data_IF_324466544616
#
_entry.id   IF_324466544616
#
_cell.length_a   1.000
_cell.length_b   1.000
_cell.length_c   1.000
_cell.angle_alpha   90.00
_cell.angle_beta   90.00
_cell.angle_gamma   90.00
#
_symmetry.space_group_name_H-M   'P 1'
#
loop_
_entity.id
_entity.type
_entity.pdbx_description
1 polymer ?
#
# COMPACT_ATOMS: atom_id res chain seq x y z
N UNK A 1 3.06 11.33 -10.30
CA UNK A 1 3.94 10.10 -10.72
C UNK A 1 5.15 10.55 -11.04
N UNK A 2 5.60 11.22 -12.57
CA UNK A 2 6.68 11.14 -13.32
C UNK A 2 7.44 12.92 -12.40
N UNK A 3 6.64 13.58 -12.07
CA UNK A 3 7.45 14.64 -11.18
C UNK A 3 7.82 14.88 -9.87
N UNK A 4 7.03 13.85 -9.47
CA UNK A 4 7.27 13.19 -7.60
C UNK A 4 8.49 12.15 -7.45
N UNK A 5 8.46 11.47 -8.87
CA UNK A 5 9.44 10.67 -8.56
C UNK A 5 10.36 9.87 -9.43
N UNK A 6 9.87 10.12 -11.07
CA UNK A 6 10.82 9.67 -11.97
C UNK A 6 12.10 10.71 -12.48
N UNK A 7 11.87 12.12 -12.31
CA UNK A 7 12.19 13.06 -11.98
C UNK A 7 13.51 13.22 -11.40
N UNK A 8 13.31 12.43 -10.31
CA UNK A 8 14.15 12.80 -9.08
C UNK A 8 14.98 11.90 -9.13
N UNK A 9 14.98 10.52 -9.79
CA UNK A 9 16.00 9.63 -9.83
C UNK A 9 16.17 9.00 -8.62
N UNK A 10 15.33 8.58 -7.87
CA UNK A 10 15.69 7.79 -6.88
C UNK A 10 16.09 6.49 -6.82
N UNK A 11 16.77 6.10 -6.03
CA UNK A 11 17.39 4.44 -6.24
C UNK A 11 16.20 3.30 -5.99
N UNK A 12 15.39 3.29 -5.05
CA UNK A 12 14.42 2.60 -5.18
C UNK A 12 12.43 3.72 -4.92
N UNK A 13 11.60 3.29 -5.12
CA UNK A 13 10.07 3.88 -4.45
C UNK A 13 9.68 3.11 -4.19
N UNK A 14 8.98 2.54 -2.79
CA UNK A 14 8.17 2.55 -2.18
C UNK A 14 6.75 3.26 -2.63
N UNK A 15 5.60 2.16 -2.89
CA UNK A 15 4.37 2.42 -3.18
C UNK A 15 3.19 2.11 -2.44
N UNK A 16 2.78 2.88 -2.13
CA UNK A 16 1.71 1.99 -0.77
C UNK A 16 0.35 3.85 -1.05
N UNK A 17 -0.40 2.95 -1.83
CA UNK A 17 -1.94 3.44 -2.64
C UNK A 17 -3.19 2.39 -2.88
N UNK A 18 -4.13 3.05 -3.06
CA UNK A 18 -5.10 2.35 -2.84
C UNK A 18 -6.05 2.48 -2.10
N UNK A 19 -6.08 3.30 -1.03
CA UNK A 19 -7.20 2.97 0.15
C UNK A 19 -8.06 4.52 -0.06
N UNK A 20 -7.72 5.53 -0.52
CA UNK A 20 -8.58 6.66 -0.89
C UNK A 20 -9.59 5.87 -2.48
N UNK A 21 -8.98 4.91 -3.10
CA UNK A 21 -9.81 4.07 -4.39
C UNK A 21 -10.83 3.58 -3.85
N UNK A 22 -10.50 2.83 -2.59
CA UNK A 22 -11.47 2.06 -1.68
C UNK A 22 -12.61 2.48 -1.19
N UNK A 23 -12.05 3.83 -0.58
CA UNK A 23 -13.09 4.52 0.15
C UNK A 23 -13.74 5.57 -0.80
N UNK A 24 -13.59 5.34 -1.96
CA UNK A 24 -14.55 6.23 -3.16
C UNK A 24 -14.24 7.62 -2.89
N UNK A 25 -13.05 7.70 -2.48
CA UNK A 25 -12.56 9.51 -2.44
C UNK A 25 -12.17 9.66 -4.16
N UNK A 26 -11.63 9.19 -4.69
CA UNK A 26 -11.25 8.97 -6.30
C UNK A 26 -12.35 8.96 -7.49
N UNK A 27 -14.10 8.47 -6.49
CA UNK A 27 -14.93 8.23 -7.45
C UNK A 27 -14.75 6.53 -7.54
N UNK A 28 -16.28 5.98 -8.33
CA UNK A 28 -16.55 4.62 -8.50
C UNK A 28 -14.75 3.89 -8.57
N UNK A 29 -14.63 2.52 -7.93
CA UNK A 29 -13.25 2.36 -8.32
C UNK A 29 -13.82 0.89 -8.35
N UNK A 30 -12.89 -0.34 -8.81
CA UNK A 30 -12.76 -2.02 -7.98
C UNK A 30 -11.36 -2.46 -8.23
N UNK A 31 -11.18 -3.67 -7.65
CA UNK A 31 -10.04 -3.47 -7.69
C UNK A 31 -8.91 -4.21 -8.68
N UNK A 32 -9.79 -4.42 -9.95
CA UNK A 32 -8.87 -4.30 -11.04
C UNK A 32 -8.46 -2.63 -11.10
N UNK A 33 -9.39 -1.39 -11.14
CA UNK A 33 -8.67 -0.36 -11.80
C UNK A 33 -7.76 -0.06 -10.68
N UNK A 34 -7.58 -0.35 -9.45
CA UNK A 34 -6.96 0.27 -8.10
C UNK A 34 -5.63 -0.37 -9.00
N UNK A 35 -5.69 -1.80 -9.11
CA UNK A 35 -4.03 -2.63 -9.21
C UNK A 35 -3.62 -2.29 -10.41
N UNK A 36 -4.30 -1.87 -11.31
CA UNK A 36 -3.87 -1.42 -12.95
C UNK A 36 -3.27 -0.26 -12.70
N UNK A 37 -3.39 0.61 -11.88
CA UNK A 37 -3.15 2.27 -11.80
C UNK A 37 -1.46 1.45 -11.17
N UNK A 38 -1.67 0.83 -10.15
CA UNK A 38 -0.27 0.60 -9.03
C UNK A 38 0.61 -0.06 -9.70
N UNK A 39 0.16 -1.01 -11.02
CA UNK A 39 0.93 -1.69 -11.42
C UNK A 39 1.73 -0.84 -13.06
N UNK A 40 0.99 0.20 -13.50
CA UNK A 40 1.31 1.52 -14.11
C UNK A 40 2.31 2.33 -13.40
N UNK A 41 2.53 2.74 -12.16
CA UNK A 41 3.44 3.22 -11.56
C UNK A 41 4.59 2.26 -11.37
N UNK A 42 4.35 1.18 -11.40
CA UNK A 42 5.17 0.06 -10.94
C UNK A 42 5.97 -0.13 -12.11
N UNK A 43 5.50 -0.30 -13.39
CA UNK A 43 5.48 -0.09 -15.10
C UNK A 43 6.70 0.79 -15.51
N UNK A 44 6.44 1.79 -14.93
CA UNK A 44 7.04 3.65 -15.28
C UNK A 44 8.48 3.38 -14.62
N UNK A 45 7.95 3.04 -13.08
CA UNK A 45 9.70 3.17 -12.61
C UNK A 45 10.54 2.22 -13.02
N UNK A 46 9.98 1.18 -12.95
CA UNK A 46 10.67 0.29 -13.38
C UNK A 46 11.59 0.44 -15.05
N UNK A 47 11.00 1.06 -15.86
CA UNK A 47 11.39 1.54 -17.07
C UNK A 47 11.88 2.53 -17.16
N UNK A 48 12.60 3.51 -16.10
CA UNK A 48 13.45 4.15 -15.54
C UNK A 48 14.81 3.92 -14.36
N UNK A 49 14.90 2.72 -14.48
CA UNK A 49 15.85 1.99 -13.44
C UNK A 49 15.84 1.94 -12.16
N UNK A 50 14.60 2.28 -11.92
CA UNK A 50 14.13 2.69 -10.53
C UNK A 50 13.47 1.19 -9.56
N UNK A 51 14.22 0.93 -8.67
CA UNK A 51 13.70 -0.26 -7.85
C UNK A 51 12.48 -0.11 -6.99
N UNK A 52 11.60 -0.73 -7.16
CA UNK A 52 10.11 -0.67 -7.27
C UNK A 52 9.66 -1.64 -5.81
N UNK A 53 8.90 -1.36 -4.85
CA UNK A 53 8.97 -2.13 -3.57
C UNK A 53 7.08 -1.70 -3.22
N UNK A 54 6.39 -2.71 -3.66
CA UNK A 54 4.66 -2.72 -3.57
C UNK A 54 4.30 -2.70 -2.30
N UNK A 55 3.66 -1.98 -1.59
CA UNK A 55 3.63 -1.79 -0.08
C UNK A 55 1.64 -2.04 -0.18
N UNK A 56 1.36 -3.61 1.28
CA UNK A 56 0.07 -3.64 1.18
C UNK A 56 -0.72 -2.73 1.39
N UNK A 57 -1.56 -2.24 0.79
CA UNK A 57 -2.56 -1.24 1.89
C UNK A 57 -3.26 -1.61 3.26
N UNK A 58 -3.35 -0.79 4.10
CA UNK A 58 -3.06 -1.01 5.53
C UNK A 58 -4.89 -1.46 5.73
N UNK A 59 -5.03 -2.31 7.09
CA UNK A 59 -5.84 -2.79 6.86
C UNK A 59 -7.36 -1.74 7.63
N UNK A 60 -8.30 -1.57 7.11
CA UNK A 60 -9.35 -0.56 7.29
C UNK A 60 -10.69 -1.90 7.25
N UNK A 61 -11.56 -1.32 8.65
CA UNK A 61 -12.84 -2.41 8.68
C UNK A 61 -13.89 -1.64 7.95
N UNK A 62 -14.12 -0.15 8.37
CA UNK A 62 -15.00 0.92 7.77
C UNK A 62 -14.38 2.43 7.00
N UNK A 63 -15.02 2.54 6.30
CA UNK A 63 -15.12 4.14 6.07
C UNK A 63 -16.12 4.80 7.04
N UNK A 64 -15.95 5.44 7.92
CA UNK A 64 -17.20 6.18 8.69
C UNK A 64 -17.59 7.24 7.57
N UNK A 65 -16.84 8.60 6.72
CA UNK A 65 -17.27 8.86 5.91
C UNK A 65 -18.17 8.84 4.37
N UNK A 66 -17.41 7.64 4.45
CA UNK A 66 -17.97 6.67 3.12
C UNK A 66 -19.01 5.46 2.89
N UNK A 67 -20.42 5.04 4.17
CA UNK A 67 -20.75 3.90 4.58
C UNK A 67 -21.38 3.40 3.90
N UNK A 68 -21.81 3.99 2.30
CA UNK A 68 -21.96 3.37 1.39
C UNK A 68 -20.75 1.99 0.48
N UNK A 69 -19.50 2.01 0.68
CA UNK A 69 -18.28 1.38 1.12
C UNK A 69 -19.07 0.11 1.73
N UNK A 70 -19.36 -1.27 0.88
CA UNK A 70 -19.55 -2.34 1.40
C UNK A 70 -18.26 -3.00 1.61
N UNK A 71 -18.04 -3.70 2.67
CA UNK A 71 -16.66 -4.83 3.06
C UNK A 71 -15.52 -4.07 2.38
N UNK A 72 -14.85 -3.25 3.44
CA UNK A 72 -13.56 -2.55 2.40
C UNK A 72 -12.33 -4.07 3.22
N UNK A 73 -12.69 -4.81 4.09
CA UNK A 73 -11.89 -6.08 4.04
C UNK A 73 -11.73 -6.75 2.72
N UNK A 74 -12.78 -7.10 2.54
CA UNK A 74 -12.65 -8.05 1.72
C UNK A 74 -12.08 -7.43 0.18
N UNK A 75 -12.10 -6.75 0.08
CA UNK A 75 -11.67 -5.33 -1.29
C UNK A 75 -10.37 -5.48 -0.78
N UNK A 76 -9.47 -4.65 0.47
CA UNK A 76 -8.32 -4.84 0.46
C UNK A 76 -7.49 -6.04 0.85
N UNK A 77 -8.12 -7.35 1.08
CA UNK A 77 -7.57 -8.37 0.82
C UNK A 77 -6.91 -8.99 -0.61
N UNK A 78 -8.19 -8.42 -1.37
CA UNK A 78 -8.07 -8.60 -3.16
C UNK A 78 -6.55 -7.91 -3.63
N UNK A 79 -6.93 -6.59 -3.04
CA UNK A 79 -5.55 -6.19 -3.60
C UNK A 79 -4.63 -6.20 -3.40
N UNK A 80 -4.37 -6.69 -1.91
CA UNK A 80 -3.10 -6.87 -1.19
C UNK A 80 -2.25 -7.74 -2.08
N UNK A 81 -3.49 -9.36 -2.61
CA UNK A 81 -2.82 -9.92 -3.19
C UNK A 81 -2.45 -10.22 -4.52
N UNK A 82 -3.32 -9.09 -5.11
CA UNK A 82 -2.79 -9.13 -6.44
C UNK A 82 -1.59 -8.34 -6.32
N UNK A 83 -1.18 -7.30 -5.36
CA UNK A 83 -0.25 -6.98 -5.07
C UNK A 83 1.08 -7.61 -5.14
N UNK A 84 0.97 -8.29 -4.42
CA UNK A 84 1.89 -9.44 -3.76
C UNK A 84 2.32 -10.49 -5.22
N UNK A 85 0.89 -10.83 -5.94
CA UNK A 85 1.30 -11.83 -6.78
C UNK A 85 1.81 -11.18 -7.98
N UNK A 86 1.58 -9.92 -8.42
CA UNK A 86 2.93 -8.88 -9.19
C UNK A 86 4.02 -9.01 -9.09
N UNK A 87 3.97 -8.50 -7.75
CA UNK A 87 5.24 -8.15 -7.36
C UNK A 87 6.71 -9.37 -7.46
N UNK A 88 5.89 -10.53 -6.83
CA UNK A 88 6.38 -11.72 -7.16
C UNK A 88 6.81 -12.37 -8.59
N UNK A 89 6.05 -11.88 -9.55
CA UNK A 89 5.97 -12.53 -10.83
C UNK A 89 6.72 -11.88 -12.02
N UNK A 90 6.70 -9.97 -11.36
CA UNK A 90 7.78 -9.27 -11.75
C UNK A 90 8.85 -8.80 -11.31
N UNK A 91 9.44 -9.92 -10.38
CA UNK A 91 10.89 -9.88 -9.56
C UNK A 91 10.86 -8.26 -8.82
N UNK A 92 9.49 -7.77 -8.34
CA UNK A 92 9.91 -6.66 -7.24
C UNK A 92 9.51 -7.32 -6.14
N UNK A 93 9.91 -6.33 -5.00
CA UNK A 93 9.70 -6.13 -3.53
C UNK A 93 8.31 -5.78 -3.49
N UNK A 94 7.94 -7.00 -2.05
CA UNK A 94 6.71 -6.76 -1.58
C UNK A 94 7.12 -6.59 -0.10
N UNK A 95 6.42 -4.86 -0.03
CA UNK A 95 6.44 -4.89 1.79
C UNK A 95 5.03 -5.01 2.66
N UNK A 96 4.76 -5.39 3.52
CA UNK A 96 3.65 -6.32 4.41
C UNK A 96 3.30 -5.39 5.85
N UNK A 97 2.77 -4.53 5.64
CA UNK A 97 2.61 -3.92 6.97
C UNK A 97 1.33 -4.26 7.17
N UNK A 98 0.10 -4.67 6.56
CA UNK A 98 -1.06 -4.82 6.82
C UNK A 98 -0.97 -6.39 8.02
N UNK A 99 -0.17 -7.13 7.86
CA UNK A 99 0.12 -8.42 8.60
C UNK A 99 0.21 -7.81 9.89
N UNK A 100 1.06 -6.87 10.13
CA UNK A 100 1.54 -6.36 11.35
C UNK A 100 0.11 -5.62 11.94
N UNK A 101 0.09 -4.96 11.64
CA UNK A 101 -1.52 -3.64 11.76
C UNK A 101 -2.72 -4.04 11.77
N UNK A 102 -2.80 -5.58 11.41
CA UNK A 102 -4.71 -5.82 11.24
C UNK A 102 -5.06 -6.30 12.61
N UNK A 103 -6.22 -6.21 13.17
CA UNK A 103 -7.07 -6.67 14.20
C UNK A 103 -8.08 -8.09 13.79
N UNK A 104 -8.35 -8.30 14.67
CA UNK A 104 -9.53 -9.32 14.59
C UNK A 104 -10.85 -9.55 13.59
N UNK A 105 -10.88 -7.91 13.36
CA UNK A 105 -12.22 -7.99 12.79
C UNK A 105 -11.79 -7.70 11.16
N UNK A 106 -10.01 -7.41 10.65
CA UNK A 106 -9.55 -7.22 9.95
C UNK A 106 -9.70 -5.56 9.74
N UNK A 107 -9.93 -4.95 10.74
CA UNK A 107 -9.53 -3.58 10.42
C UNK A 107 -8.16 -3.01 11.97
N UNK A 108 -7.74 -1.92 10.90
CA UNK A 108 -6.34 -1.16 11.99
C UNK A 108 -6.63 -1.51 13.52
N UNK A 109 -5.59 -1.89 14.09
CA UNK A 109 -5.57 -2.39 15.20
C UNK A 109 -5.51 -0.90 16.33
N UNK A 110 -6.57 -1.04 17.34
CA UNK A 110 -6.60 0.47 17.64
C UNK A 110 -5.25 1.12 18.29
N UNK A 111 -4.57 0.79 18.51
CA UNK A 111 -3.19 1.33 19.10
C UNK A 111 -2.61 1.91 18.00
N UNK A 112 -2.57 1.72 16.70
CA UNK A 112 -2.15 1.88 15.38
C UNK A 112 -2.62 3.26 15.18
N UNK A 113 -4.08 3.58 15.92
CA UNK A 113 -4.57 4.76 14.77
C UNK A 113 -5.51 5.45 15.85
N UNK A 114 -6.36 6.78 15.29
CA UNK A 114 -7.55 7.19 16.39
C UNK A 114 -8.80 6.74 15.42
N UNK A 115 -8.85 6.65 14.21
CA UNK A 115 -10.10 6.55 13.57
C UNK A 115 -10.22 5.81 13.01
N UNK A 116 -9.49 4.34 12.88
CA UNK A 116 -9.59 3.13 11.68
C UNK A 116 -9.15 2.99 10.66
N UNK A 117 -8.34 4.29 10.58
CA UNK A 117 -7.83 4.43 8.72
C UNK A 117 -6.77 4.96 8.51
N UNK A 118 -6.01 6.45 9.65
CA UNK A 118 -4.61 6.69 9.30
C UNK A 118 -4.12 6.58 10.86
N UNK A 119 -2.78 5.75 10.66
CA UNK A 119 -2.08 5.68 11.20
C UNK A 119 -1.85 6.77 12.29
N UNK A 120 -1.40 6.62 13.66
CA UNK A 120 -1.16 7.48 14.78
C UNK A 120 0.59 7.76 14.53
N UNK A 121 1.31 8.19 15.44
CA UNK A 121 2.25 8.26 15.81
C UNK A 121 2.84 6.29 15.89
N UNK A 122 2.38 5.62 17.08
CA UNK A 122 3.18 4.41 16.86
C UNK A 122 2.97 3.60 15.61
N UNK A 123 1.80 3.88 14.87
CA UNK A 123 1.28 3.11 13.38
C UNK A 123 2.51 3.38 12.66
N UNK A 124 2.83 4.81 12.74
CA UNK A 124 4.04 4.83 11.73
C UNK A 124 5.54 4.30 12.40
N UNK A 125 5.43 4.36 13.41
CA UNK A 125 7.19 4.13 14.03
C UNK A 125 6.95 2.27 13.51
N UNK A 126 6.02 1.82 13.59
CA UNK A 126 5.82 0.53 13.43
C UNK A 126 5.95 -0.09 11.89
N UNK A 127 5.72 1.27 11.11
CA UNK A 127 5.68 1.38 9.70
C UNK A 127 7.14 1.98 8.88
N UNK A 128 7.73 2.30 9.87
CA UNK A 128 9.34 3.23 9.50
C UNK A 128 9.92 1.44 10.01
N UNK A 129 9.87 1.37 11.02
CA UNK A 129 10.65 -0.51 11.17
C UNK A 129 10.69 -1.24 10.53
N UNK A 130 9.48 -1.75 9.54
CA UNK A 130 9.25 -2.76 8.98
C UNK A 130 9.83 -2.14 7.54
N UNK A 131 9.75 -0.99 7.15
CA UNK A 131 10.01 -0.31 6.19
C UNK A 131 11.67 -0.15 6.08
N UNK A 132 12.74 0.37 7.07
CA UNK A 132 14.01 0.57 7.21
C UNK A 132 14.68 -1.14 6.93
N UNK A 133 13.76 -2.12 7.49
CA UNK A 133 14.52 -3.50 7.47
C UNK A 133 14.16 -3.77 6.06
N UNK A 134 13.08 -3.71 5.03
CA UNK A 134 13.40 -4.03 3.92
C UNK A 134 14.48 -3.18 2.72
N UNK A 135 14.02 -1.82 3.06
CA UNK A 135 15.26 -0.81 2.51
C UNK A 135 16.61 -1.39 2.74
N UNK A 136 17.03 -1.52 3.87
CA UNK A 136 18.20 -2.39 4.38
C UNK A 136 18.38 -2.99 3.24
N UNK A 137 17.77 -3.91 2.93
CA UNK A 137 17.88 -5.92 2.60
C UNK A 137 17.89 -5.41 0.95
N UNK A 138 17.64 -4.43 0.44
CA UNK A 138 17.52 -4.28 -0.82
C UNK A 138 18.65 -3.28 -1.32
N UNK A 139 19.39 -2.03 -0.53
CA UNK A 139 20.10 -1.07 -1.05
C UNK A 139 21.63 -1.72 -0.01
N UNK A 140 22.02 -2.93 0.01
CA UNK A 140 23.07 -3.07 1.00
C UNK A 140 23.85 -2.19 1.77
N UNK A 141 23.11 -1.77 2.63
CA UNK A 141 23.64 -1.34 3.55
C UNK A 141 24.21 -2.07 4.76
#
# INVERSE_FOLDING_TARGET
FKQDVVDLMPTVVVILAGTNDIAGNTGPSNVKMITDNIFSMATIATANDIQVVLSSVLPVYKYEWSPEIVDPPSTIDAVNECLKEYAESNGLYYLDYFSKMVDNRKGLKKEFTPDGVHPNEKGYELMSGIAEKKLMSILDF
#
